data_IF_386489715073
#
_entry.id   IF_386489715073
#
_cell.length_a   1.000
_cell.length_b   1.000
_cell.length_c   1.000
_cell.angle_alpha   90.00
_cell.angle_beta   90.00
_cell.angle_gamma   90.00
#
_symmetry.space_group_name_H-M   'P 1'
#
loop_
_entity.id
_entity.type
_entity.pdbx_description
1 polymer ?
#
# COMPACT_ATOMS: atom_id res chain seq x y z
N UNK A 1 6.89 -48.48 16.00
CA UNK A 1 7.21 -47.96 14.15
C UNK A 1 5.70 -47.30 14.21
N UNK A 2 5.93 -45.79 13.85
CA UNK A 2 4.82 -45.47 13.77
C UNK A 2 5.58 -44.63 12.34
N UNK A 3 3.98 -45.26 11.62
CA UNK A 3 4.28 -44.66 10.00
C UNK A 3 3.87 -43.61 10.22
N UNK A 4 4.45 -42.03 9.67
CA UNK A 4 3.82 -40.86 9.17
C UNK A 4 2.51 -40.44 8.47
N UNK A 5 1.70 -39.77 8.85
CA UNK A 5 0.96 -39.17 7.81
C UNK A 5 1.19 -38.05 7.25
N UNK A 6 2.47 -37.84 5.70
CA UNK A 6 2.82 -36.69 5.59
C UNK A 6 2.97 -37.15 4.23
N UNK A 7 2.07 -37.56 3.40
CA UNK A 7 1.65 -37.24 1.43
C UNK A 7 0.45 -37.69 1.49
N UNK A 8 -0.23 -36.26 1.18
CA UNK A 8 -1.39 -36.11 0.84
C UNK A 8 -1.58 -34.56 -0.09
N UNK A 9 -0.80 -33.71 -0.18
CA UNK A 9 -1.14 -32.48 -0.82
C UNK A 9 0.34 -31.63 -1.93
N UNK A 10 0.26 -32.56 -2.92
CA UNK A 10 1.06 -33.16 -3.74
C UNK A 10 0.66 -32.54 -5.07
N UNK A 11 -0.39 -32.53 -5.49
CA UNK A 11 -1.28 -32.76 -6.63
C UNK A 11 -2.22 -31.83 -7.21
N UNK A 12 -1.96 -30.74 -7.26
CA UNK A 12 -2.64 -29.20 -7.65
C UNK A 12 -1.90 -28.14 -8.63
N UNK A 13 -0.54 -28.38 -8.77
CA UNK A 13 -0.02 -27.29 -9.37
C UNK A 13 1.38 -27.79 -10.03
N UNK A 14 0.65 -28.32 -11.37
CA UNK A 14 2.01 -28.70 -12.67
C UNK A 14 2.50 -27.12 -13.14
N UNK A 15 3.37 -26.94 -12.99
CA UNK A 15 4.14 -25.73 -13.08
C UNK A 15 5.83 -26.48 -14.31
N UNK A 16 5.28 -26.53 -15.29
CA UNK A 16 6.07 -26.28 -16.28
C UNK A 16 6.19 -24.75 -16.78
N UNK A 17 7.48 -24.29 -16.82
CA UNK A 17 7.58 -23.25 -17.37
C UNK A 17 8.33 -23.12 -18.38
N UNK A 18 7.76 -23.53 -19.64
CA UNK A 18 8.35 -23.61 -20.97
C UNK A 18 8.33 -22.53 -22.18
N UNK A 19 9.21 -21.77 -22.85
CA UNK A 19 8.47 -20.74 -23.46
C UNK A 19 7.98 -20.88 -24.29
N UNK A 20 6.83 -20.01 -23.99
CA UNK A 20 5.66 -19.18 -25.02
C UNK A 20 4.36 -20.10 -24.69
N UNK A 21 4.19 -20.31 -23.60
CA UNK A 21 2.81 -20.86 -23.11
C UNK A 21 1.83 -19.55 -22.27
N UNK A 22 1.06 -19.06 -23.01
CA UNK A 22 0.25 -18.21 -21.89
C UNK A 22 -0.66 -18.90 -21.36
N UNK A 23 -0.50 -18.93 -19.87
CA UNK A 23 -0.51 -19.71 -18.47
C UNK A 23 -2.50 -19.15 -18.36
N UNK A 24 -3.35 -20.19 -18.34
CA UNK A 24 -4.81 -20.20 -18.96
C UNK A 24 -4.99 -19.91 -17.23
N UNK A 25 -6.03 -19.06 -17.13
CA UNK A 25 -6.96 -18.71 -15.73
C UNK A 25 -7.41 -19.51 -14.74
N UNK A 26 -6.77 -19.89 -13.42
CA UNK A 26 -7.85 -20.12 -12.10
C UNK A 26 -8.19 -18.96 -11.51
N UNK A 27 -8.81 -17.83 -11.47
CA UNK A 27 -8.89 -16.77 -10.55
C UNK A 27 -9.27 -17.22 -9.28
N UNK A 28 -8.02 -17.82 -8.26
CA UNK A 28 -8.23 -18.14 -7.47
C UNK A 28 -9.31 -17.96 -6.40
N UNK A 29 -9.60 -18.92 -5.25
CA UNK A 29 -10.26 -18.73 -4.08
C UNK A 29 -9.30 -18.14 -3.54
N UNK A 30 -9.42 -17.15 -2.84
CA UNK A 30 -8.26 -16.86 -0.95
C UNK A 30 -8.29 -17.72 -0.28
N UNK A 31 -7.00 -18.62 0.33
CA UNK A 31 -7.36 -19.42 1.78
C UNK A 31 -8.02 -18.92 2.62
N UNK A 32 -8.70 -19.10 3.42
CA UNK A 32 -9.57 -19.30 4.42
C UNK A 32 -8.96 -18.19 5.77
N UNK A 33 -7.98 -17.85 5.92
CA UNK A 33 -7.35 -17.10 6.65
C UNK A 33 -7.10 -15.82 5.84
N UNK A 34 -6.94 -15.73 4.62
CA UNK A 34 -7.04 -14.48 3.99
C UNK A 34 -8.46 -13.92 3.92
N UNK A 35 -9.32 -14.77 3.72
CA UNK A 35 -10.77 -14.66 3.84
C UNK A 35 -11.48 -13.77 4.94
N UNK A 36 -11.02 -14.54 6.07
CA UNK A 36 -11.14 -13.73 7.60
C UNK A 36 -10.66 -12.62 7.44
N UNK A 37 -9.39 -12.50 7.28
CA UNK A 37 -8.81 -11.46 7.50
C UNK A 37 -9.24 -9.63 6.82
N UNK A 38 -9.42 -10.58 5.46
CA UNK A 38 -10.44 -9.48 4.59
C UNK A 38 -12.08 -9.39 5.33
N UNK A 39 -12.44 -10.23 5.78
CA UNK A 39 -13.87 -9.91 6.54
C UNK A 39 -13.82 -9.09 7.67
N UNK A 40 -12.38 -9.29 9.00
CA UNK A 40 -12.32 -9.03 9.84
C UNK A 40 -12.34 -7.29 9.36
N UNK A 41 -10.95 -6.65 9.07
CA UNK A 41 -10.85 -5.57 8.20
C UNK A 41 -11.86 -4.75 7.59
N UNK A 42 -12.91 -5.50 6.61
CA UNK A 42 -14.09 -4.55 6.23
C UNK A 42 -15.09 -4.26 7.49
N UNK A 43 -15.46 -5.44 8.48
CA UNK A 43 -16.52 -4.91 9.51
C UNK A 43 -15.64 -3.58 10.82
N UNK A 44 -14.42 -3.83 10.69
CA UNK A 44 -13.85 -2.70 11.25
C UNK A 44 -13.83 -1.47 10.49
N UNK A 45 -13.59 -1.58 8.91
CA UNK A 45 -14.00 -0.62 8.08
C UNK A 45 -15.44 0.02 8.05
N UNK A 46 -16.06 -0.42 8.14
CA UNK A 46 -17.62 0.04 7.96
C UNK A 46 -17.99 0.39 9.57
N UNK A 47 -17.78 -0.14 10.44
CA UNK A 47 -18.44 0.10 11.82
C UNK A 47 -17.49 1.30 12.41
N UNK A 48 -16.20 1.10 12.28
CA UNK A 48 -15.54 2.55 13.38
C UNK A 48 -14.70 3.12 12.20
N UNK A 49 -14.27 3.30 11.18
CA UNK A 49 -13.59 3.85 10.35
C UNK A 49 -14.33 5.12 9.72
N UNK A 50 -15.36 3.92 8.69
CA UNK A 50 -16.17 4.91 7.68
C UNK A 50 -17.32 6.16 8.47
N UNK A 51 -17.77 6.14 9.56
CA UNK A 51 -18.80 7.02 10.12
C UNK A 51 -18.11 8.56 10.67
N UNK A 52 -16.43 7.91 10.82
CA UNK A 52 -15.79 9.32 10.95
C UNK A 52 -14.64 9.80 10.21
N UNK A 53 -15.12 8.95 9.46
CA UNK A 53 -14.04 9.50 8.43
C UNK A 53 -14.03 10.97 7.19
N UNK A 54 -14.84 11.54 7.56
CA UNK A 54 -15.43 12.97 7.22
C UNK A 54 -14.93 13.83 8.07
N UNK A 55 -15.27 13.36 9.56
CA UNK A 55 -14.83 14.41 10.52
C UNK A 55 -13.04 14.48 10.87
N UNK A 56 -12.64 13.23 10.59
CA UNK A 56 -11.24 12.86 10.36
C UNK A 56 -10.76 14.17 9.31
N UNK A 57 -11.04 13.89 8.37
CA UNK A 57 -10.93 14.69 7.33
C UNK A 57 -11.22 16.25 7.50
N UNK A 58 -12.20 16.76 8.10
CA UNK A 58 -12.53 18.48 8.20
C UNK A 58 -11.72 18.72 9.59
N UNK A 59 -10.83 17.75 10.07
CA UNK A 59 -10.67 18.59 11.96
C UNK A 59 -9.19 18.20 11.28
N UNK A 60 -8.65 17.67 10.25
CA UNK A 60 -6.79 17.14 10.15
C UNK A 60 -6.66 16.25 11.39
N UNK A 61 -7.37 15.37 11.82
CA UNK A 61 -7.17 14.95 13.24
C UNK A 61 -6.78 13.36 12.65
N UNK A 62 -5.22 13.22 13.89
CA UNK A 62 -4.97 11.67 13.63
C UNK A 62 -5.78 10.99 14.43
N UNK A 63 -6.33 9.52 13.76
CA UNK A 63 -6.89 8.50 14.33
C UNK A 63 -6.51 7.71 15.57
N UNK A 64 -6.00 8.40 16.42
CA UNK A 64 -5.27 7.36 17.33
C UNK A 64 -5.81 6.14 18.22
N UNK A 65 -7.26 6.38 18.46
CA UNK A 65 -7.88 5.44 19.01
C UNK A 65 -8.11 4.29 17.79
N UNK A 66 -8.54 4.64 16.85
CA UNK A 66 -8.86 3.68 15.77
C UNK A 66 -6.86 2.90 15.50
N UNK A 67 -6.29 3.56 15.41
CA UNK A 67 -4.59 3.16 15.34
C UNK A 67 -4.42 2.10 16.60
N UNK A 68 -5.08 2.02 17.63
CA UNK A 68 -4.61 1.56 18.90
C UNK A 68 -5.25 -0.04 18.59
N UNK A 69 -6.52 0.43 18.01
CA UNK A 69 -7.62 -0.79 17.91
C UNK A 69 -6.75 -1.70 16.92
N UNK A 70 -6.89 -1.39 15.81
CA UNK A 70 -5.90 -1.94 15.01
C UNK A 70 -4.57 -2.81 15.28
N UNK A 71 -4.08 -2.18 15.91
CA UNK A 71 -2.47 -2.52 16.63
C UNK A 71 -3.25 -4.17 17.68
N UNK A 72 -4.31 -3.89 18.95
CA UNK A 72 -4.70 -5.07 19.12
C UNK A 72 -5.03 -5.89 18.02
N UNK A 73 -5.93 -5.71 17.05
CA UNK A 73 -6.52 -6.60 15.98
C UNK A 73 -4.68 -7.36 15.49
N UNK A 74 -3.85 -6.93 15.47
CA UNK A 74 -2.91 -7.44 15.01
C UNK A 74 -2.39 -6.73 13.18
N UNK A 75 -3.31 -5.91 12.52
CA UNK A 75 -2.95 -5.32 11.11
C UNK A 75 -2.75 -4.28 11.17
N UNK A 76 -1.52 -4.02 12.22
CA UNK A 76 -0.92 -2.89 12.20
C UNK A 76 0.41 -3.95 12.12
N UNK A 77 1.13 -5.30 12.46
CA UNK A 77 2.50 -5.79 11.82
C UNK A 77 1.61 -7.13 11.24
N UNK A 78 1.16 -6.67 10.15
CA UNK A 78 0.61 -8.28 9.49
C UNK A 78 1.29 -9.61 9.03
N UNK A 79 2.39 -8.77 8.42
CA UNK A 79 3.37 -9.51 7.87
C UNK A 79 4.46 -10.02 8.73
N UNK A 80 4.90 -9.09 9.95
CA UNK A 80 5.71 -9.52 11.27
C UNK A 80 5.52 -10.83 11.82
N UNK A 81 6.85 -11.53 11.96
CA UNK A 81 6.63 -12.75 12.21
C UNK A 81 5.83 -12.70 13.75
N UNK A 82 5.62 -13.61 14.63
CA UNK A 82 4.75 -13.71 15.61
C UNK A 82 5.70 -13.36 16.97
N UNK A 83 6.86 -14.28 16.49
CA UNK A 83 8.20 -14.24 17.58
C UNK A 83 8.56 -12.99 17.77
N UNK A 84 7.81 -11.78 17.18
CA UNK A 84 8.17 -10.63 17.29
C UNK A 84 7.14 -9.60 17.42
N UNK A 85 6.39 -10.27 17.78
CA UNK A 85 4.47 -9.67 18.10
C UNK A 85 3.91 -9.51 17.19
N UNK A 86 3.90 -9.86 15.88
CA UNK A 86 3.09 -9.50 14.15
C UNK A 86 2.14 -10.73 14.08
N UNK A 87 1.43 -10.65 13.26
CA UNK A 87 0.16 -12.03 12.96
C UNK A 87 0.84 -12.57 12.29
N UNK A 88 2.12 -12.83 11.68
CA UNK A 88 2.49 -14.27 10.95
C UNK A 88 2.23 -14.39 9.69
N UNK A 89 1.30 -13.50 9.27
CA UNK A 89 0.84 -13.35 7.90
C UNK A 89 1.75 -13.27 6.55
N UNK A 90 1.18 -12.97 5.31
CA UNK A 90 1.64 -13.09 4.24
C UNK A 90 1.36 -11.51 3.69
N UNK A 91 1.82 -11.09 2.57
CA UNK A 91 2.09 -9.75 1.65
C UNK A 91 0.29 -10.24 0.82
N UNK A 92 -0.02 -10.81 0.65
CA UNK A 92 -1.17 -11.07 -0.01
C UNK A 92 -2.46 -10.78 0.87
N UNK A 93 -2.50 -11.10 2.52
CA UNK A 93 -3.18 -10.36 3.83
C UNK A 93 -3.00 -9.11 3.94
N UNK A 94 -2.05 -8.87 4.14
CA UNK A 94 -1.65 -7.33 4.05
C UNK A 94 -2.15 -6.66 3.16
N UNK A 95 -2.15 -6.72 2.05
CA UNK A 95 -2.90 -6.00 0.94
C UNK A 95 -4.51 -5.79 1.08
N UNK A 96 -4.91 -7.03 1.12
CA UNK A 96 -6.32 -7.08 1.83
C UNK A 96 -6.99 -6.25 2.61
N UNK A 97 -6.18 -6.52 3.55
CA UNK A 97 -6.19 -5.62 4.38
C UNK A 97 -6.00 -4.02 4.17
N UNK A 98 -5.15 -3.48 4.00
CA UNK A 98 -5.17 -2.28 3.37
C UNK A 98 -6.29 -1.97 2.70
N UNK A 99 -6.55 -2.73 1.52
CA UNK A 99 -7.32 -2.44 0.70
C UNK A 99 -9.12 -1.98 1.44
N UNK A 100 -9.40 -3.10 2.60
CA UNK A 100 -10.52 -3.14 3.47
C UNK A 100 -10.65 -1.41 4.18
N UNK A 101 -9.36 -1.24 5.13
CA UNK A 101 -8.91 -0.01 5.59
C UNK A 101 -9.46 1.29 5.06
N UNK A 102 -8.84 1.36 3.70
CA UNK A 102 -8.78 2.42 2.51
C UNK A 102 -10.28 2.63 2.19
N UNK A 103 -10.64 1.50 2.25
CA UNK A 103 -12.29 1.56 1.45
C UNK A 103 -13.04 2.53 2.61
N UNK A 104 -13.01 1.85 4.18
CA UNK A 104 -13.05 3.25 5.31
C UNK A 104 -12.58 4.85 5.12
N UNK A 105 -11.45 4.73 5.31
CA UNK A 105 -10.71 5.93 5.11
C UNK A 105 -9.35 5.65 5.04
N UNK A 106 -9.06 6.31 4.18
CA UNK A 106 -7.54 6.86 2.96
C UNK A 106 -6.77 6.74 3.93
N UNK A 107 -6.83 7.66 5.21
CA UNK A 107 -5.90 8.48 5.45
C UNK A 107 -5.21 7.11 6.84
N UNK A 108 -6.46 6.69 7.64
CA UNK A 108 -5.97 5.38 8.50
C UNK A 108 -5.58 4.54 7.46
N UNK A 109 -5.15 4.05 6.22
CA UNK A 109 -5.05 2.86 5.70
C UNK A 109 -3.53 2.98 5.06
N UNK A 110 -3.29 4.78 4.91
CA UNK A 110 -1.70 4.68 4.97
C UNK A 110 -0.93 4.80 6.27
N UNK A 111 -1.80 5.13 7.35
CA UNK A 111 -1.30 5.18 8.36
C UNK A 111 -0.77 3.34 8.73
N UNK A 112 -1.41 2.81 8.44
CA UNK A 112 -1.03 1.20 8.68
C UNK A 112 -0.15 1.00 7.82
N UNK A 113 -0.36 1.07 6.81
CA UNK A 113 0.77 0.88 5.84
C UNK A 113 1.96 0.90 6.07
N UNK A 114 2.27 2.29 6.66
CA UNK A 114 3.71 2.99 6.53
C UNK A 114 4.42 2.09 8.04
N UNK A 115 3.72 1.79 9.01
CA UNK A 115 4.00 1.00 10.22
C UNK A 115 4.72 -0.47 9.84
N UNK A 116 3.66 -1.44 8.86
CA UNK A 116 4.26 -2.44 8.10
C UNK A 116 5.44 -2.38 7.43
N UNK A 117 5.48 -1.02 6.90
CA UNK A 117 6.67 -1.25 5.69
C UNK A 117 7.59 -0.98 6.61
N UNK A 118 7.19 -0.24 7.86
CA UNK A 118 9.00 0.34 8.82
C UNK A 118 9.09 -1.08 9.17
N UNK A 119 8.55 -1.94 9.53
CA UNK A 119 8.86 -3.37 10.09
C UNK A 119 9.44 -3.90 9.27
N UNK A 120 8.84 -3.88 7.94
CA UNK A 120 10.21 -5.01 6.57
C UNK A 120 11.20 -4.09 6.22
N UNK A 121 11.53 -2.80 6.62
CA UNK A 121 12.40 -1.98 6.65
C UNK A 121 13.98 -2.72 7.48
N UNK A 122 13.50 -2.99 9.34
CA UNK A 122 14.12 -3.23 10.24
C UNK A 122 14.37 -4.66 9.98
N UNK A 123 13.76 -5.72 9.09
CA UNK A 123 14.46 -6.98 9.18
C UNK A 123 15.11 -7.52 8.42
N UNK A 124 15.76 -5.95 7.86
CA UNK A 124 17.72 -6.31 8.09
C UNK A 124 18.16 -6.07 9.19
N UNK A 125 18.32 -5.64 10.33
CA UNK A 125 18.65 -5.62 11.72
C UNK A 125 19.06 -6.72 12.50
N UNK A 126 20.05 -6.66 12.91
CA UNK A 126 19.79 -7.96 14.22
C UNK A 126 19.38 -8.26 15.05
N UNK A 127 19.16 -9.36 15.53
CA UNK A 127 18.20 -9.82 16.28
C UNK A 127 17.38 -8.93 17.38
N UNK A 128 18.81 -8.42 18.38
CA UNK A 128 18.35 -7.21 19.20
C UNK A 128 17.74 -6.22 18.52
N UNK A 129 18.24 -5.84 17.43
CA UNK A 129 17.58 -4.54 16.81
C UNK A 129 16.23 -4.63 16.18
N UNK A 130 15.81 -6.10 15.66
CA UNK A 130 14.60 -6.93 15.72
C UNK A 130 13.79 -6.77 16.85
N UNK A 131 14.24 -6.92 18.00
CA UNK A 131 13.74 -7.19 19.12
C UNK A 131 13.09 -5.87 19.58
N UNK A 132 14.34 -4.33 19.39
CA UNK A 132 14.04 -3.49 19.81
C UNK A 132 12.98 -2.68 19.08
N UNK A 133 13.60 -2.33 17.92
CA UNK A 133 12.57 -1.87 17.15
C UNK A 133 11.33 -2.11 16.31
N UNK A 134 10.95 -3.47 15.58
CA UNK A 134 9.74 -3.96 15.66
C UNK A 134 9.02 -4.48 16.60
N UNK A 135 9.37 -4.56 17.87
CA UNK A 135 7.98 -5.48 18.90
C UNK A 135 7.48 -4.10 19.44
N UNK A 136 7.92 -2.91 19.51
CA UNK A 136 7.08 -2.17 20.61
C UNK A 136 6.61 -1.31 20.07
N UNK A 137 6.42 -2.08 18.36
CA UNK A 137 5.48 -0.93 17.55
C UNK A 137 4.45 -1.93 16.56
N UNK A 138 4.45 -3.59 16.91
CA UNK A 138 3.08 -3.86 16.27
C UNK A 138 1.54 -3.92 17.08
N UNK A 139 1.52 -3.18 18.14
CA UNK A 139 0.60 -3.25 19.24
C UNK A 139 -0.35 -1.59 18.42
N UNK A 140 0.02 -0.93 17.82
CA UNK A 140 -0.38 0.62 17.95
C UNK A 140 0.19 1.49 18.98
N UNK A 141 0.84 1.06 19.66
CA UNK A 141 0.94 2.28 20.47
C UNK A 141 1.82 3.27 20.31
N UNK A 142 2.69 2.71 19.43
CA UNK A 142 3.60 3.29 18.86
C UNK A 142 3.81 3.33 17.37
N UNK A 143 3.66 3.97 16.10
CA UNK A 143 4.38 4.50 14.85
C UNK A 143 5.69 4.76 14.56
N UNK A 144 5.93 4.69 13.49
CA UNK A 144 6.92 4.77 12.87
C UNK A 144 6.86 5.39 11.69
N UNK A 145 7.98 6.24 11.15
CA UNK A 145 8.13 6.90 9.44
C UNK A 145 9.01 6.69 8.73
N UNK A 146 9.07 7.26 7.85
CA UNK A 146 9.89 7.68 6.62
C UNK A 146 10.75 8.81 6.02
N UNK A 147 11.97 8.84 6.44
CA UNK A 147 12.55 9.69 5.94
C UNK A 147 13.75 10.00 5.02
N UNK A 148 13.09 9.61 3.51
CA UNK A 148 13.36 9.77 2.26
C UNK A 148 13.88 11.11 1.55
N UNK A 149 12.61 11.69 1.42
CA UNK A 149 12.80 12.65 0.11
C UNK A 149 12.99 13.92 0.97
N UNK A 150 13.80 14.95 0.48
CA UNK A 150 14.08 16.40 0.87
C UNK A 150 13.30 17.37 0.17
N UNK A 151 13.62 19.16 0.72
CA UNK A 151 12.97 19.48 -0.38
C UNK A 151 13.22 20.18 -1.69
N UNK A 152 14.66 19.21 -2.11
CA UNK A 152 15.13 19.58 -3.46
C UNK A 152 14.85 18.24 -4.51
N UNK A 153 14.51 17.31 -3.30
CA UNK A 153 14.72 16.07 -4.27
C UNK A 153 13.56 15.39 -3.61
N UNK A 154 12.63 14.43 -4.58
CA UNK A 154 11.73 13.37 -4.24
C UNK A 154 12.30 11.97 -5.40
N UNK A 155 11.66 12.26 -6.69
CA UNK A 155 11.65 11.24 -7.82
C UNK A 155 13.75 10.97 -7.92
N UNK A 156 14.51 12.11 -7.56
CA UNK A 156 15.66 11.73 -7.59
C UNK A 156 15.82 11.15 -6.20
N UNK A 157 15.84 10.40 -5.89
CA UNK A 157 16.02 10.09 -4.70
C UNK A 157 17.86 9.59 -4.10
N UNK A 158 18.28 9.21 -5.48
CA UNK A 158 19.59 9.52 -5.26
C UNK A 158 20.51 10.58 -4.92
N UNK A 159 20.07 11.58 -4.75
CA UNK A 159 20.31 13.32 -4.88
C UNK A 159 20.25 13.65 -3.17
N UNK A 160 20.02 12.66 -2.17
CA UNK A 160 20.07 13.18 -1.12
C UNK A 160 21.29 14.00 -0.38
N UNK A 161 20.78 15.73 -0.12
CA UNK A 161 21.91 16.82 0.59
C UNK A 161 21.46 16.09 2.25
N UNK A 162 21.03 15.66 3.13
CA UNK A 162 21.22 15.57 4.55
C UNK A 162 22.74 14.44 4.32
N UNK A 163 23.84 15.41 5.54
CA UNK A 163 24.94 14.15 5.72
C UNK A 163 24.45 13.83 6.93
N UNK A 164 25.50 12.40 6.90
CA UNK A 164 25.75 11.72 8.69
C UNK A 164 27.42 11.67 8.00
N UNK A 165 27.71 11.94 9.44
CA UNK A 165 28.94 12.49 9.49
C UNK A 165 29.54 11.77 10.97
N UNK A 166 30.49 10.76 10.59
CA UNK A 166 31.07 9.77 11.73
C UNK A 166 31.68 10.52 13.07
N UNK A 167 31.65 10.81 14.08
CA UNK A 167 32.16 11.12 15.13
C UNK A 167 32.13 10.04 16.34
N UNK A 168 33.44 9.45 16.41
CA UNK A 168 33.87 8.33 17.20
C UNK A 168 32.70 7.21 16.69
N UNK A 169 32.14 6.77 17.92
CA UNK A 169 31.61 6.15 17.93
C UNK A 169 29.95 6.27 17.48
N UNK A 170 29.50 7.37 17.25
CA UNK A 170 28.15 8.23 16.92
C UNK A 170 28.17 8.74 15.80
N UNK A 171 27.48 8.95 14.96
CA UNK A 171 26.56 9.69 14.21
C UNK A 171 26.44 11.04 13.92
N UNK A 172 26.17 12.17 13.53
CA UNK A 172 25.76 13.03 13.50
C UNK A 172 25.07 13.41 12.29
N UNK A 173 23.45 13.61 12.05
CA UNK A 173 23.07 13.86 11.04
C UNK A 173 22.79 15.51 10.86
N UNK A 174 22.84 16.31 9.65
CA UNK A 174 22.37 17.25 9.30
C UNK A 174 21.84 17.29 8.09
N UNK A 175 20.59 18.56 7.93
CA UNK A 175 20.26 18.38 6.55
C UNK A 175 18.37 18.22 6.69
N UNK A 176 17.67 18.67 6.18
CA UNK A 176 15.95 18.78 6.20
C UNK A 176 15.31 17.66 5.28
N UNK A 177 14.55 16.79 6.17
CA UNK A 177 13.81 15.62 5.18
C UNK A 177 12.66 16.46 5.24
N UNK A 178 11.43 16.40 4.08
CA UNK A 178 10.31 16.93 3.56
C UNK A 178 9.12 15.70 3.17
N UNK A 179 8.14 15.55 3.17
CA UNK A 179 7.01 15.05 3.19
C UNK A 179 6.74 13.66 4.05
N UNK A 180 7.19 14.17 5.41
CA UNK A 180 7.45 12.70 6.03
C UNK A 180 5.83 12.15 6.71
N UNK A 181 5.10 11.63 5.91
CA UNK A 181 3.93 10.84 6.94
C UNK A 181 4.04 10.58 7.83
N UNK A 182 3.34 10.71 9.15
CA UNK A 182 3.24 10.35 10.45
C UNK A 182 4.26 11.31 11.20
N UNK A 183 4.97 11.97 11.18
CA UNK A 183 5.84 12.59 11.30
C UNK A 183 5.51 13.12 13.11
N UNK A 184 4.29 13.64 12.65
CA UNK A 184 4.24 14.42 14.27
C UNK A 184 3.48 13.15 15.36
N UNK A 185 2.85 11.99 15.05
CA UNK A 185 2.76 11.27 16.13
C UNK A 185 3.66 9.49 16.04
N UNK A 186 5.20 9.70 15.16
CA UNK A 186 6.12 8.79 14.90
C UNK A 186 7.20 8.89 16.38
N UNK A 187 7.03 7.55 16.72
CA UNK A 187 8.20 7.31 18.07
C UNK A 187 9.43 7.15 17.42
N UNK A 188 9.55 6.61 16.01
CA UNK A 188 11.03 6.44 15.25
C UNK A 188 10.82 6.30 14.00
N UNK A 189 11.76 7.02 13.17
CA UNK A 189 12.22 7.02 11.64
C UNK A 189 13.38 6.37 11.00
N UNK A 190 13.30 5.93 9.82
CA UNK A 190 13.91 5.53 9.17
C UNK A 190 14.32 6.58 8.33
N UNK A 191 15.45 7.17 8.68
CA UNK A 191 16.12 8.61 7.95
C UNK A 191 17.27 8.28 7.15
N UNK A 192 17.23 8.55 5.71
CA UNK A 192 18.26 8.43 4.34
C UNK A 192 19.57 9.51 4.63
N UNK A 193 20.32 9.15 5.13
CA UNK A 193 21.47 10.07 4.74
C UNK A 193 22.69 9.92 3.90
N UNK A 194 23.52 10.60 3.00
CA UNK A 194 24.74 10.54 2.47
C UNK A 194 25.72 10.51 3.36
N UNK A 195 26.52 9.26 3.30
CA UNK A 195 27.97 9.67 4.24
C UNK A 195 28.94 9.88 3.21
N UNK A 196 28.90 10.07 1.97
CA UNK A 196 29.61 10.72 0.85
C UNK A 196 29.08 11.15 -0.43
N UNK A 197 28.86 12.47 -0.69
CA UNK A 197 28.02 12.57 -1.11
C UNK A 197 28.91 12.53 -3.00
N UNK A 198 29.81 12.36 -3.07
CA UNK A 198 30.74 12.34 -3.95
C UNK A 198 30.31 11.06 -4.95
N UNK A 199 29.81 9.95 -4.21
CA UNK A 199 29.49 8.78 -4.71
C UNK A 199 27.63 8.68 -4.41
N UNK A 200 27.07 9.57 -4.79
CA UNK A 200 26.19 9.77 -4.97
C UNK A 200 25.18 8.97 -4.40
N UNK A 201 23.99 7.99 -5.14
CA UNK A 201 22.96 6.97 -4.67
C UNK A 201 24.24 5.94 -4.24
N UNK A 202 25.58 5.68 -4.04
CA UNK A 202 25.89 4.78 -3.42
C UNK A 202 26.51 5.34 -2.05
N UNK A 203 26.61 6.43 -2.02
CA UNK A 203 27.17 7.26 -0.63
C UNK A 203 25.92 7.14 0.62
N UNK A 204 24.46 6.83 -0.05
CA UNK A 204 23.38 7.03 1.21
C UNK A 204 23.08 5.80 2.14
N UNK A 205 23.45 6.13 3.20
CA UNK A 205 23.13 5.17 4.54
C UNK A 205 21.91 5.17 4.61
N UNK A 206 21.22 4.27 5.52
CA UNK A 206 20.12 4.70 6.35
C UNK A 206 20.01 4.45 7.55
N UNK A 207 19.49 5.58 8.33
CA UNK A 207 19.82 5.54 9.59
C UNK A 207 18.83 5.51 10.62
N UNK A 208 18.70 3.84 11.08
CA UNK A 208 18.43 2.97 11.68
C UNK A 208 19.13 1.69 11.35
N UNK A 209 20.31 1.76 10.35
CA UNK A 209 21.03 0.62 10.21
C UNK A 209 21.21 0.75 8.90
N UNK A 210 22.63 0.55 8.34
CA UNK A 210 23.64 0.97 7.37
C UNK A 210 23.08 0.19 5.92
N UNK A 211 23.42 0.41 4.94
CA UNK A 211 23.58 0.40 3.46
C UNK A 211 22.18 1.14 2.96
N UNK A 212 22.29 1.95 2.81
CA UNK A 212 20.86 2.99 3.10
C UNK A 212 19.98 2.12 1.50
N UNK A 213 20.94 2.78 0.56
CA UNK A 213 19.73 3.50 -0.85
C UNK A 213 19.53 1.85 -1.49
N UNK A 214 20.39 0.33 -1.35
CA UNK A 214 19.77 -0.61 -1.98
C UNK A 214 18.47 -0.93 -0.62
N UNK A 215 18.69 -0.63 0.38
CA UNK A 215 17.33 -0.80 1.15
C UNK A 215 16.28 -0.42 1.07
N UNK A 216 16.45 1.31 0.42
CA UNK A 216 15.35 2.50 0.15
C UNK A 216 14.36 1.56 -0.65
N UNK A 217 15.53 1.35 -2.03
CA UNK A 217 14.95 0.53 -3.19
C UNK A 217 13.58 -0.60 -2.94
N UNK A 218 14.67 -1.49 -2.07
CA UNK A 218 14.12 -2.82 -1.91
C UNK A 218 12.45 -2.98 -1.17
N UNK A 219 12.68 -1.90 -0.20
CA UNK A 219 11.68 -1.50 0.96
C UNK A 219 10.75 -1.01 -0.32
N UNK A 220 10.80 0.07 -1.25
CA UNK A 220 9.79 1.06 -2.22
C UNK A 220 8.98 -0.15 -2.87
N UNK A 221 9.22 -1.33 -3.29
CA UNK A 221 9.02 -2.51 -3.58
C UNK A 221 7.39 -2.67 -3.45
N UNK A 222 7.75 -3.10 -2.07
CA UNK A 222 7.15 -3.43 -0.52
C UNK A 222 5.48 -2.55 -0.63
N UNK A 223 6.36 -1.39 -0.69
CA UNK A 223 5.23 -0.04 -0.44
C UNK A 223 4.67 0.70 -1.70
N UNK A 224 4.96 0.12 -2.39
CA UNK A 224 4.25 0.09 -3.87
C UNK A 224 2.79 -0.54 -3.72
N UNK A 225 3.20 -2.16 -3.44
CA UNK A 225 1.61 -2.79 -2.95
C UNK A 225 1.03 -2.20 -2.18
N UNK A 226 1.04 -1.93 -0.94
CA UNK A 226 0.62 -1.23 0.22
C UNK A 226 -0.16 -0.16 -0.71
N UNK A 227 0.66 1.16 -1.43
CA UNK A 227 -0.20 2.30 -2.25
C UNK A 227 -1.34 1.42 -2.60
N UNK A 228 -1.11 0.61 -3.62
CA UNK A 228 -1.46 0.22 -4.76
C UNK A 228 -3.27 -0.91 -4.05
N UNK A 229 -3.19 -1.39 -3.13
CA UNK A 229 -4.15 -1.55 -2.07
C UNK A 229 -4.91 -0.73 -1.35
N UNK A 230 -3.84 0.47 -0.96
CA UNK A 230 -4.98 2.00 -0.44
C UNK A 230 -5.92 2.52 -2.04
N UNK A 231 -5.07 2.48 -3.02
CA UNK A 231 -5.74 3.10 -4.31
C UNK A 231 -6.95 2.42 -4.70
N UNK A 232 -7.13 1.25 -4.80
CA UNK A 232 -8.08 -0.03 -4.50
C UNK A 232 -9.10 0.08 -3.94
N UNK A 233 -9.14 -0.04 -2.57
CA UNK A 233 -9.76 0.27 -1.30
C UNK A 233 -10.83 1.99 -1.42
N UNK A 234 -9.89 3.11 -2.16
CA UNK A 234 -10.22 4.20 -2.19
C UNK A 234 -11.27 3.98 -3.53
N UNK A 235 -10.72 3.61 -4.93
CA UNK A 235 -11.76 3.38 -5.83
C UNK A 235 -12.91 2.36 -5.55
N UNK A 236 -12.72 1.41 -4.89
CA UNK A 236 -14.04 0.82 -4.42
C UNK A 236 -14.87 1.15 -3.43
N UNK A 237 -14.70 2.08 -2.78
CA UNK A 237 -15.77 3.00 -2.13
C UNK A 237 -16.35 3.60 -2.90
N UNK A 238 -15.23 4.94 -3.67
CA UNK A 238 -16.31 5.95 -4.77
C UNK A 238 -16.96 4.81 -5.70
N UNK A 239 -16.81 3.57 -6.15
CA UNK A 239 -17.41 2.98 -7.06
C UNK A 239 -19.03 2.40 -6.19
N UNK A 240 -19.04 2.13 -5.15
CA UNK A 240 -20.05 1.55 -3.95
C UNK A 240 -20.99 3.02 -3.58
N UNK A 241 -20.20 4.06 -3.79
CA UNK A 241 -21.08 4.79 -3.45
C UNK A 241 -21.92 5.76 -4.83
N UNK A 242 -21.24 5.32 -5.85
CA UNK A 242 -21.79 5.74 -7.56
C UNK A 242 -22.63 4.78 -7.74
N UNK A 243 -22.89 3.33 -7.43
CA UNK A 243 -23.48 2.49 -7.53
C UNK A 243 -25.03 2.23 -6.46
N UNK A 244 -24.40 2.60 -5.47
CA UNK A 244 -25.77 3.14 -4.47
C UNK A 244 -26.95 4.24 -4.66
N UNK A 245 -26.24 5.11 -4.92
CA UNK A 245 -26.75 6.57 -5.65
C UNK A 245 -26.88 6.22 -6.67
N UNK A 246 -26.57 5.62 -7.94
CA UNK A 246 -27.23 5.24 -9.24
C UNK A 246 -28.70 4.30 -8.78
N UNK A 247 -28.65 3.54 -8.23
CA UNK A 247 -30.14 3.06 -7.92
C UNK A 247 -30.81 3.78 -7.38
N UNK A 248 -30.57 4.72 -6.50
CA UNK A 248 -31.62 5.54 -5.89
C UNK A 248 -32.20 6.37 -6.45
N UNK A 249 -31.09 7.38 -6.50
CA UNK A 249 -32.24 8.48 -7.30
C UNK A 249 -32.37 8.91 -8.84
N UNK A 250 -33.46 9.20 -9.25
CA UNK A 250 -34.35 9.02 -10.07
C UNK A 250 -33.88 10.56 -10.76
N UNK A 251 -34.24 10.12 -12.38
CA UNK A 251 -34.45 11.34 -13.21
C UNK A 251 -34.93 10.77 -14.32
N UNK A 252 -35.88 11.45 -15.03
CA UNK A 252 -36.50 10.74 -16.02
C UNK A 252 -37.57 9.99 -16.14
N UNK A 253 -37.73 9.90 -14.72
CA UNK A 253 -39.46 8.70 -14.47
C UNK A 253 -38.51 7.16 -13.80
N UNK A 254 -37.45 7.35 -14.10
CA UNK A 254 -36.41 5.70 -13.92
C UNK A 254 -35.26 6.12 -12.52
N UNK A 255 -34.94 4.62 -12.01
CA UNK A 255 -33.21 5.10 -11.32
C UNK A 255 -32.43 5.58 -12.32
N UNK A 256 -31.64 6.41 -12.30
CA UNK A 256 -30.96 6.69 -13.20
C UNK A 256 -29.67 5.65 -13.45
N UNK A 257 -29.38 4.71 -12.85
CA UNK A 257 -29.14 3.54 -13.08
C UNK A 257 -29.44 2.79 -13.88
N UNK A 258 -30.61 3.18 -14.94
CA UNK A 258 -31.58 2.46 -16.07
C UNK A 258 -30.74 2.94 -17.04
N UNK A 259 -29.85 4.37 -17.00
CA UNK A 259 -29.51 5.30 -18.34
C UNK A 259 -27.83 4.45 -18.95
N UNK A 260 -28.30 4.18 -19.80
CA UNK A 260 -27.12 3.32 -20.55
C UNK A 260 -25.65 4.08 -20.39
N UNK A 261 -25.46 5.45 -20.25
CA UNK A 261 -24.47 6.17 -20.06
C UNK A 261 -23.63 5.89 -18.76
N UNK A 262 -25.12 5.83 -17.52
CA UNK A 262 -24.84 5.47 -15.96
C UNK A 262 -23.72 4.28 -15.92
N UNK A 263 -24.45 2.87 -17.18
CA UNK A 263 -24.26 1.63 -16.78
C UNK A 263 -22.93 1.80 -17.42
N UNK A 264 -22.65 1.90 -18.08
CA UNK A 264 -21.12 2.22 -19.08
C UNK A 264 -20.26 2.36 -17.92
N UNK A 265 -20.39 3.67 -17.66
CA UNK A 265 -19.60 4.10 -16.37
C UNK A 265 -19.31 2.98 -15.27
N UNK A 266 -20.31 2.94 -14.38
CA UNK A 266 -20.14 1.43 -13.77
C UNK A 266 -19.42 0.19 -14.21
N UNK A 267 -19.62 0.26 -15.23
CA UNK A 267 -18.88 -1.10 -15.79
C UNK A 267 -17.71 -0.81 -16.07
N UNK A 268 -16.80 0.39 -16.62
CA UNK A 268 -16.03 0.89 -16.93
C UNK A 268 -14.99 0.61 -15.70
N UNK A 269 -15.50 1.35 -14.36
CA UNK A 269 -15.28 1.71 -13.38
C UNK A 269 -14.88 0.13 -12.73
N UNK A 270 -15.74 -0.51 -12.37
CA UNK A 270 -15.68 -2.26 -12.06
C UNK A 270 -14.23 -2.72 -12.67
N UNK A 271 -14.35 -2.44 -14.31
CA UNK A 271 -13.30 -3.38 -15.11
C UNK A 271 -12.18 -2.64 -14.78
N UNK A 272 -12.11 -1.36 -14.18
CA UNK A 272 -10.31 -0.65 -14.22
C UNK A 272 -10.11 -1.38 -12.65
N UNK A 273 -11.00 -1.62 -11.59
CA UNK A 273 -10.50 -2.07 -9.89
C UNK A 273 -10.21 -3.07 -10.25
N UNK A 274 -11.42 -4.20 -11.20
CA UNK A 274 -10.75 -5.70 -10.77
C UNK A 274 -9.37 -5.97 -11.78
N UNK A 275 -8.76 -5.08 -12.40
CA UNK A 275 -8.01 -5.32 -13.70
C UNK A 275 -6.78 -4.93 -12.38
N UNK A 276 -6.85 -3.99 -11.53
CA UNK A 276 -5.80 -3.07 -10.57
C UNK A 276 -5.71 -3.81 -9.69
N UNK A 277 -6.76 -5.10 -8.81
CA UNK A 277 -6.66 -5.71 -8.07
C UNK A 277 -5.67 -6.92 -8.08
N UNK A 278 -6.04 -7.96 -9.64
CA UNK A 278 -5.33 -8.40 -10.19
C UNK A 278 -3.74 -8.77 -10.02
N UNK A 279 -3.70 -7.10 -10.58
CA UNK A 279 -2.06 -6.89 -10.79
C UNK A 279 -1.54 -6.96 -9.38
N UNK A 280 -2.02 -6.67 -8.34
CA UNK A 280 -1.96 -6.11 -7.31
C UNK A 280 -1.13 -7.53 -5.87
N UNK A 281 -2.57 -8.35 -6.29
CA UNK A 281 -2.54 -9.81 -6.02
C UNK A 281 -1.36 -11.11 -6.68
N UNK A 282 -1.34 -10.64 -7.71
CA UNK A 282 -0.24 -11.60 -8.66
C UNK A 282 1.03 -10.72 -8.31
N UNK A 283 1.48 -9.25 -7.91
CA UNK A 283 2.45 -9.02 -7.48
C UNK A 283 2.96 -9.17 -5.67
N UNK A 284 1.72 -9.51 -5.03
CA UNK A 284 1.87 -9.75 -3.52
C UNK A 284 2.14 -11.25 -3.36
N UNK A 285 1.34 -12.18 -4.50
CA UNK A 285 1.87 -13.10 -4.44
C UNK A 285 3.52 -13.74 -4.38
N UNK A 286 4.24 -13.02 -5.91
CA UNK A 286 5.50 -13.28 -6.01
C UNK A 286 6.35 -12.59 -5.09
N UNK A 287 5.62 -12.22 -4.40
CA UNK A 287 6.95 -11.51 -3.23
C UNK A 287 6.71 -12.59 -1.61
N UNK A 288 5.32 -13.00 -1.94
CA UNK A 288 5.33 -14.07 -0.44
C UNK A 288 6.09 -15.35 -1.43
N UNK A 289 6.02 -15.69 -2.77
CA UNK A 289 6.99 -16.76 -2.89
C UNK A 289 8.60 -16.34 -3.33
N UNK A 290 8.93 -15.11 -2.54
CA UNK A 290 10.47 -14.77 -2.87
C UNK A 290 10.99 -14.44 -4.27
N UNK A 291 10.22 -14.62 -5.17
CA UNK A 291 10.03 -13.95 -6.69
C UNK A 291 10.60 -12.74 -6.80
N UNK A 292 11.32 -12.19 -7.83
CA UNK A 292 11.60 -10.82 -8.24
C UNK A 292 10.01 -10.28 -8.73
N UNK A 293 9.93 -9.09 -8.05
CA UNK A 293 8.71 -8.62 -8.45
C UNK A 293 8.24 -7.31 -8.58
N UNK A 294 9.77 -6.23 -8.80
CA UNK A 294 9.68 -5.05 -9.02
C UNK A 294 9.24 -4.70 -9.77
N UNK A 295 9.01 -5.36 -10.81
CA UNK A 295 8.19 -4.75 -12.05
C UNK A 295 6.42 -4.57 -12.06
N UNK A 296 6.16 -6.50 -11.38
CA UNK A 296 5.12 -6.34 -11.21
C UNK A 296 4.36 -5.28 -10.11
N UNK A 297 5.45 -4.81 -8.87
CA UNK A 297 4.57 -3.78 -8.23
C UNK A 297 4.40 -2.21 -8.74
N UNK A 298 5.44 -2.01 -9.65
CA UNK A 298 5.04 -0.73 -10.01
C UNK A 298 4.12 -1.02 -11.56
N UNK A 299 3.74 -1.88 -11.56
CA UNK A 299 2.55 -2.00 -12.52
C UNK A 299 1.13 -1.82 -11.36
N UNK A 300 1.05 -2.93 -10.41
CA UNK A 300 0.05 -2.71 -9.43
C UNK A 300 -0.10 -1.18 -8.84
N UNK A 301 0.96 -0.90 -8.89
CA UNK A 301 0.69 0.88 -7.97
C UNK A 301 0.06 1.71 -9.03
N UNK A 302 0.90 1.58 -10.30
CA UNK A 302 0.65 2.34 -11.69
C UNK A 302 -1.00 2.16 -11.86
N UNK A 303 -1.04 1.21 -12.34
CA UNK A 303 -2.51 0.63 -12.64
C UNK A 303 -3.47 1.05 -11.23
N UNK A 304 -3.61 0.66 -10.37
CA UNK A 304 -4.41 1.27 -9.11
C UNK A 304 -4.64 2.81 -8.99
N UNK A 305 -3.76 2.98 -8.87
CA UNK A 305 -3.74 5.08 -9.01
C UNK A 305 -4.26 5.74 -9.63
N UNK A 306 -3.85 5.63 -11.04
CA UNK A 306 -4.92 5.64 -12.11
C UNK A 306 -6.14 5.45 -12.49
N UNK A 307 -6.52 4.05 -11.67
CA UNK A 307 -7.83 3.56 -11.72
C UNK A 307 -8.85 4.43 -10.17
N UNK A 308 -8.00 4.54 -9.45
CA UNK A 308 -8.59 5.00 -8.16
C UNK A 308 -8.99 7.30 -8.50
N UNK A 309 -8.16 7.10 -9.17
CA UNK A 309 -8.28 8.83 -9.52
C UNK A 309 -9.48 8.58 -10.76
N UNK A 310 -9.41 7.84 -11.75
CA UNK A 310 -10.41 7.31 -13.02
C UNK A 310 -12.05 7.51 -12.10
N UNK A 311 -11.98 6.27 -11.34
CA UNK A 311 -13.22 5.82 -10.49
C UNK A 311 -14.00 6.92 -9.57
N UNK A 312 -13.11 7.60 -8.53
CA UNK A 312 -13.26 8.89 -8.15
C UNK A 312 -13.66 10.19 -8.97
N UNK A 313 -13.69 9.90 -10.09
CA UNK A 313 -13.88 11.06 -10.82
C UNK A 313 -15.25 11.15 -11.08
N UNK A 314 -15.60 9.57 -11.74
CA UNK A 314 -16.70 9.28 -12.04
C UNK A 314 -17.65 9.10 -11.13
N UNK A 315 -17.07 8.92 -9.73
CA UNK A 315 -18.15 8.81 -9.08
C UNK A 315 -19.11 10.06 -8.45
N UNK A 316 -17.95 10.96 -8.63
CA UNK A 316 -18.42 12.76 -8.78
C UNK A 316 -19.79 12.91 -9.45
N UNK A 317 -18.75 12.59 -11.16
CA UNK A 317 -20.23 12.48 -12.38
C UNK A 317 -21.11 11.99 -11.84
N UNK A 318 -21.50 10.85 -11.43
CA UNK A 318 -22.45 9.98 -11.55
C UNK A 318 -23.27 10.57 -10.44
N UNK A 319 -23.10 11.17 -9.42
CA UNK A 319 -23.52 12.20 -8.36
C UNK A 319 -24.21 13.24 -8.92
N UNK A 320 -23.47 13.87 -9.93
CA UNK A 320 -23.55 15.27 -10.69
C UNK A 320 -24.04 16.23 -9.25
N UNK A 321 -24.40 17.21 -8.80
CA UNK A 321 -24.10 18.49 -7.93
C UNK A 321 -23.97 17.80 -6.46
N UNK A 322 -24.66 16.75 -6.16
CA UNK A 322 -24.18 15.90 -4.93
C UNK A 322 -23.02 15.29 -5.00
N UNK A 323 -22.31 15.18 -6.36
CA UNK A 323 -20.50 14.91 -5.50
C UNK A 323 -19.93 16.23 -5.63
N UNK A 324 -20.19 17.11 -5.57
CA UNK A 324 -19.38 18.05 -5.59
C UNK A 324 -19.58 18.69 -3.97
N UNK A 325 -20.30 18.29 -3.25
CA UNK A 325 -20.58 18.75 -1.75
C UNK A 325 -19.90 18.03 -1.08
N UNK A 326 -19.57 18.73 0.75
CA UNK A 326 -18.79 17.69 1.37
C UNK A 326 -20.41 17.14 2.16
N UNK A 327 -21.38 16.83 2.07
CA UNK A 327 -22.18 15.99 2.42
C UNK A 327 -22.45 14.53 2.17
N UNK A 328 -21.77 14.62 0.56
CA UNK A 328 -21.33 13.14 0.01
C UNK A 328 -20.04 13.34 0.29
N UNK A 329 -19.35 11.51 0.44
CA UNK A 329 -18.10 11.16 0.36
C UNK A 329 -17.29 11.40 -0.84
N UNK A 330 -17.98 11.40 -2.09
CA UNK A 330 -17.27 11.51 -3.29
C UNK A 330 -16.36 12.26 -3.46
N UNK A 331 -16.44 13.39 -3.10
CA UNK A 331 -15.14 14.58 -3.30
C UNK A 331 -14.09 14.22 -2.51
N UNK A 332 -14.79 13.75 -1.18
CA UNK A 332 -13.47 13.20 -0.63
C UNK A 332 -12.24 12.12 -0.81
N UNK A 333 -13.17 11.32 -1.65
CA UNK A 333 -12.46 9.86 -2.47
C UNK A 333 -11.43 10.21 -3.13
N UNK A 334 -12.04 11.38 -4.60
CA UNK A 334 -11.33 12.08 -5.49
C UNK A 334 -10.05 12.50 -5.23
N UNK A 335 -10.04 13.92 -3.20
CA UNK A 335 -9.10 14.63 -3.20
C UNK A 335 -8.03 13.54 -2.71
N UNK A 336 -8.57 12.04 -1.67
CA UNK A 336 -7.47 10.88 -1.41
C UNK A 336 -6.98 10.05 -2.21
N UNK A 337 -7.68 10.14 -3.73
CA UNK A 337 -7.52 8.99 -4.94
C UNK A 337 -5.85 9.87 -5.61
N UNK A 338 -6.52 11.47 -5.62
CA UNK A 338 -5.06 12.35 -6.19
C UNK A 338 -3.13 11.90 -5.89
N UNK A 339 -3.38 11.79 -4.52
CA UNK A 339 -2.05 11.29 -3.73
C UNK A 339 -1.67 10.37 -3.93
N UNK A 340 -2.46 9.16 -4.40
CA UNK A 340 -1.45 7.90 -4.95
C UNK A 340 -0.83 7.60 -6.20
N UNK A 341 -1.09 9.15 -6.99
CA UNK A 341 -0.53 8.94 -8.59
C UNK A 341 0.85 9.48 -8.14
N UNK A 342 1.12 9.98 -6.44
CA UNK A 342 2.04 10.83 -6.92
C UNK A 342 3.48 10.25 -5.80
N UNK A 343 3.05 10.29 -4.65
CA UNK A 343 4.52 9.74 -3.34
C UNK A 343 4.18 7.98 -3.98
N UNK A 344 5.62 7.55 -2.89
CA UNK A 344 6.23 6.17 -3.37
C UNK A 344 6.09 5.90 -4.47
N UNK A 345 6.41 7.02 -5.44
CA UNK A 345 6.66 7.17 -7.26
C UNK A 345 6.14 7.69 -7.40
N UNK A 346 6.12 8.65 -8.53
CA UNK A 346 5.33 9.08 -9.20
C UNK A 346 4.93 8.09 -10.45
N UNK A 347 3.27 8.47 -10.91
CA UNK A 347 3.12 7.51 -12.28
C UNK A 347 4.29 7.29 -13.17
N UNK A 348 5.09 8.32 -13.63
CA UNK A 348 6.29 8.30 -14.75
C UNK A 348 7.15 7.42 -13.59
N UNK A 349 7.49 7.90 -12.83
CA UNK A 349 8.87 6.66 -12.15
C UNK A 349 8.15 5.47 -12.41
N UNK A 350 7.02 4.81 -12.42
CA UNK A 350 6.90 3.71 -12.24
C UNK A 350 6.92 3.12 -14.04
N UNK A 351 6.24 3.66 -14.95
CA UNK A 351 7.01 3.93 -16.16
C UNK A 351 7.91 3.74 -16.21
N UNK A 352 9.11 4.35 -15.86
CA UNK A 352 10.70 4.06 -15.61
C UNK A 352 11.09 2.67 -15.38
N UNK A 353 10.32 2.36 -14.38
CA UNK A 353 10.97 1.19 -13.76
C UNK A 353 10.34 0.19 -14.23
N UNK A 354 9.08 -0.03 -14.95
CA UNK A 354 8.41 -0.92 -15.74
C UNK A 354 9.63 -0.96 -17.05
N UNK A 355 9.77 -0.01 -17.78
CA UNK A 355 10.77 -0.01 -18.83
C UNK A 355 11.65 -0.47 -18.95
N UNK A 356 12.07 -0.06 -17.63
CA UNK A 356 13.75 -0.43 -17.54
C UNK A 356 13.98 -2.02 -17.46
N UNK A 357 12.85 -2.52 -16.53
CA UNK A 357 12.78 -4.04 -16.21
C UNK A 357 12.30 -4.94 -17.65
N UNK A 358 11.63 -3.99 -18.48
CA UNK A 358 10.87 -5.07 -19.48
C UNK A 358 12.22 -4.88 -20.39
N UNK A 359 13.05 -3.78 -20.60
CA UNK A 359 14.35 -3.82 -21.48
C UNK A 359 15.64 -4.80 -20.92
N UNK A 360 15.83 -4.88 -19.81
CA UNK A 360 16.56 -6.06 -19.34
C UNK A 360 16.13 -7.11 -19.54
N UNK A 361 14.65 -7.74 -19.81
CA UNK A 361 14.56 -9.14 -20.09
C UNK A 361 14.91 -9.64 -21.54
N UNK A 362 15.17 -8.52 -22.36
CA UNK A 362 15.41 -8.79 -23.66
C UNK A 362 16.87 -8.47 -24.15
N UNK A 363 17.74 -8.18 -22.84
CA UNK A 363 19.24 -7.99 -23.13
C UNK A 363 19.67 -9.29 -22.44
N UNK A 364 20.16 -9.92 -23.35
CA UNK A 364 21.11 -11.38 -23.35
C UNK A 364 22.51 -11.41 -22.91
#
# INVERSE_FOLDING_TARGET
MLISSSFLYLSALGMAVGHGVRCLSQLAELPELHQMMRQTCRDYAQKELAPIAAQLDKDHKFPAKQVQELGAMGVMAVGVPESLGGAGMDYLAYCLAVEELSRGCASTGVISLRFNSACDRIAFGTEEQKKQWITPFTTGEKVGCFALSEPGNGSDAGAASTLAQQEGDKWVLNGTKAWITNCWDASATVVFATTDKSLKHKGISAFLRGMGFKIAMQTLDSGRLGIAAQALGIAQAALDCAADYAHKRTAFGAPIGKLQAIQFKLADMALAIESARLLTWRAAMLRDAKKPFTKEAAMAKLGASEAATFVSHQAVQVLGGMGYVTDMPAERHYRDARITEIYEGTSEIQRLVIANNILKEYQQ
#
